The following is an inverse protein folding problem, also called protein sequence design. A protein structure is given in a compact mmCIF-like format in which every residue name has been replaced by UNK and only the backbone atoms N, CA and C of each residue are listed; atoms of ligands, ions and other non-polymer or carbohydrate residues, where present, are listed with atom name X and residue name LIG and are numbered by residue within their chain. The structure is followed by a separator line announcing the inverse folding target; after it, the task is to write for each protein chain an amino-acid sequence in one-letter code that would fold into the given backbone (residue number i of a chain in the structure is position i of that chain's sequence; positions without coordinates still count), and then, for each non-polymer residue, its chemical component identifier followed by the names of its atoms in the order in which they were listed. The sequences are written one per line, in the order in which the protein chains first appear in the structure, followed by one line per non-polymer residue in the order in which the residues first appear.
data_IF_209254897642
#
_entry.id   IF_209254897642
#
_cell.length_a   1.000
_cell.length_b   1.000
_cell.length_c   1.000
_cell.angle_alpha   90.00
_cell.angle_beta   90.00
_cell.angle_gamma   90.00
#
_symmetry.space_group_name_H-M   'P 1'
#
loop_
_entity.id
_entity.type
_entity.pdbx_description
1 polymer ?
#
# COMPACT_ATOMS: atom_id res chain seq x y z
N UNK A 1 0.14 -19.33 -2.38
CA UNK A 1 -0.06 -17.66 -1.60
C UNK A 1 1.33 -18.10 -1.18
N UNK A 2 2.08 -16.82 -1.56
CA UNK A 2 3.83 -16.80 -1.09
C UNK A 2 3.31 -16.49 0.42
N UNK A 3 3.74 -17.13 1.28
CA UNK A 3 4.32 -16.85 2.84
C UNK A 3 5.18 -16.10 3.03
N UNK A 4 5.06 -14.61 3.65
CA UNK A 4 6.15 -14.03 3.57
C UNK A 4 6.45 -13.99 5.42
N UNK A 5 5.45 -14.28 6.16
CA UNK A 5 5.85 -14.12 7.38
C UNK A 5 6.91 -14.64 8.38
N UNK A 6 7.73 -15.33 7.75
CA UNK A 6 8.76 -15.33 8.11
C UNK A 6 10.03 -14.75 7.46
N UNK A 7 10.10 -13.91 6.39
CA UNK A 7 10.85 -13.21 5.71
C UNK A 7 11.12 -12.05 6.15
N UNK A 8 10.02 -11.43 6.85
CA UNK A 8 9.71 -9.97 6.89
C UNK A 8 9.41 -9.93 8.43
N UNK A 9 10.80 -9.28 8.97
CA UNK A 9 10.07 -9.07 10.20
C UNK A 9 10.06 -7.84 10.74
N UNK A 10 9.48 -7.32 10.98
CA UNK A 10 9.00 -6.11 12.19
C UNK A 10 9.48 -5.68 13.19
N UNK A 11 10.75 -5.43 13.65
CA UNK A 11 11.39 -5.20 14.86
C UNK A 11 10.98 -3.67 15.27
N UNK A 12 10.36 -3.03 16.64
CA UNK A 12 10.13 -1.78 16.82
C UNK A 12 11.17 -0.95 17.34
N UNK A 13 12.43 -2.40 17.99
CA UNK A 13 14.12 -1.64 17.66
C UNK A 13 14.65 -1.23 16.84
N UNK A 14 14.16 -1.73 15.73
CA UNK A 14 15.38 -1.47 14.41
C UNK A 14 14.57 -0.71 13.68
N UNK A 15 15.33 0.57 12.98
CA UNK A 15 14.77 1.15 12.10
C UNK A 15 13.01 1.86 12.29
N UNK A 16 12.96 2.14 13.72
CA UNK A 16 11.70 2.67 13.64
C UNK A 16 10.38 1.44 13.41
N UNK A 17 10.34 0.54 13.82
CA UNK A 17 9.14 -0.39 13.15
C UNK A 17 9.07 -0.81 11.94
N UNK A 18 10.31 -0.09 11.20
CA UNK A 18 9.84 -0.41 9.80
C UNK A 18 9.75 -1.91 9.41
N UNK A 19 9.23 -2.64 8.77
CA UNK A 19 9.24 -4.13 8.10
C UNK A 19 11.01 -4.07 6.89
N UNK A 20 11.64 -4.90 7.98
CA UNK A 20 13.12 -5.51 7.29
C UNK A 20 12.96 -6.52 6.89
N UNK A 21 13.55 -7.23 5.49
CA UNK A 21 13.97 -8.42 5.01
C UNK A 21 14.99 -8.90 6.00
N UNK A 22 14.59 -10.41 6.62
CA UNK A 22 15.24 -11.28 7.72
C UNK A 22 15.65 -10.47 8.88
N UNK A 23 17.18 -10.41 8.71
CA UNK A 23 18.19 -9.80 9.38
C UNK A 23 18.91 -8.99 9.06
N UNK A 24 18.41 -8.46 7.81
CA UNK A 24 19.66 -7.31 7.01
C UNK A 24 18.88 -5.90 7.40
N UNK A 25 19.53 -4.77 6.78
CA UNK A 25 19.09 -3.44 7.50
C UNK A 25 18.26 -2.74 6.08
N UNK A 26 17.88 -3.45 5.37
CA UNK A 26 17.33 -3.66 4.23
C UNK A 26 15.89 -3.62 4.70
N UNK A 27 15.14 -2.03 3.89
CA UNK A 27 13.66 -2.21 4.14
C UNK A 27 12.99 -2.79 3.15
N UNK A 28 11.57 -2.76 3.35
CA UNK A 28 10.44 -3.30 1.76
C UNK A 28 10.91 -1.89 0.94
N UNK A 29 10.43 -0.96 1.62
CA UNK A 29 10.69 0.48 1.11
C UNK A 29 11.72 0.39 -0.30
N UNK A 30 12.77 0.04 0.36
CA UNK A 30 14.11 0.47 -0.50
C UNK A 30 14.15 -0.89 -1.82
N UNK A 31 13.83 -2.17 -1.58
CA UNK A 31 13.33 -2.93 -1.97
C UNK A 31 12.39 -2.35 -3.49
N UNK A 32 11.27 -1.94 -3.01
CA UNK A 32 10.23 -1.35 -4.36
C UNK A 32 10.39 0.02 -4.49
N UNK A 33 11.86 0.71 -4.01
CA UNK A 33 12.46 2.09 -4.39
C UNK A 33 13.38 1.40 -5.88
N UNK A 34 14.38 0.60 -5.76
CA UNK A 34 15.15 -0.05 -6.81
C UNK A 34 13.85 -0.50 -7.90
N UNK A 35 13.10 -1.24 -7.45
CA UNK A 35 12.02 -1.98 -8.52
C UNK A 35 11.01 -0.52 -9.19
N UNK A 36 11.05 0.16 -8.71
CA UNK A 36 9.92 1.44 -9.24
C UNK A 36 11.34 2.47 -10.56
N UNK A 37 12.21 2.85 -10.29
CA UNK A 37 13.57 2.83 -11.34
C UNK A 37 13.68 1.78 -12.16
N UNK A 38 13.38 0.91 -11.86
CA UNK A 38 13.10 -0.35 -13.35
C UNK A 38 14.63 -1.47 -12.97
N UNK A 39 15.28 -1.48 -12.06
CA UNK A 39 16.57 -2.18 -11.61
C UNK A 39 15.68 -3.71 -11.84
N UNK A 40 16.12 -4.70 -12.51
CA UNK A 40 15.48 -6.11 -12.40
C UNK A 40 16.46 -6.42 -11.03
N UNK A 41 15.47 -8.13 -10.96
CA UNK A 41 15.46 -8.63 -9.28
C UNK A 41 17.71 -9.30 -9.82
N UNK A 42 17.98 -9.26 -10.68
CA UNK A 42 19.53 -10.33 -10.98
C UNK A 42 20.28 -9.18 -10.52
N UNK A 43 20.03 -7.80 -10.71
CA UNK A 43 20.92 -6.42 -10.44
C UNK A 43 20.80 -5.83 -8.93
N UNK A 44 19.61 -6.80 -8.50
CA UNK A 44 19.59 -6.19 -6.92
C UNK A 44 20.18 -7.11 -6.03
N UNK A 45 20.15 -8.24 -6.84
CA UNK A 45 20.46 -9.87 -5.68
C UNK A 45 22.33 -9.72 -6.58
N UNK A 46 22.47 -9.24 -7.36
CA UNK A 46 24.21 -8.75 -7.38
C UNK A 46 24.39 -7.26 -6.58
N UNK A 47 24.33 -6.38 -6.16
CA UNK A 47 24.26 -5.47 -5.23
C UNK A 47 24.05 -5.93 -3.82
N UNK A 48 23.40 -6.37 -3.68
CA UNK A 48 22.85 -6.91 -2.26
C UNK A 48 22.79 -8.54 -2.48
N UNK A 49 23.99 -9.10 -1.94
CA UNK A 49 24.19 -10.78 -2.27
C UNK A 49 23.30 -11.63 -1.10
N UNK A 50 22.71 -10.62 -0.01
CA UNK A 50 22.21 -10.90 0.93
C UNK A 50 20.69 -11.15 0.65
N UNK A 51 20.33 -10.67 -0.48
CA UNK A 51 18.42 -10.94 -0.90
C UNK A 51 18.77 -11.92 -1.70
N UNK A 52 17.73 -12.74 -1.41
CA UNK A 52 17.58 -14.04 -2.56
C UNK A 52 15.83 -13.36 -3.34
N UNK A 53 15.65 -13.69 -4.62
CA UNK A 53 15.00 -13.36 -5.37
C UNK A 53 12.95 -13.89 -4.61
N UNK A 54 12.92 -14.94 -3.46
CA UNK A 54 12.11 -14.90 -3.03
C UNK A 54 12.25 -14.19 -2.00
N UNK A 55 12.68 -13.06 -1.47
CA UNK A 55 12.72 -12.54 -0.71
C UNK A 55 12.30 -10.94 -1.24
N UNK A 56 12.55 -11.07 -2.34
CA UNK A 56 11.96 -10.14 -3.05
C UNK A 56 10.55 -10.35 -2.87
N UNK A 57 10.05 -11.37 -4.11
CA UNK A 57 8.44 -11.64 -4.25
C UNK A 57 8.12 -11.63 -2.73
N UNK A 58 7.95 -12.03 -1.54
CA UNK A 58 8.02 -11.63 -0.51
C UNK A 58 7.85 -10.24 -0.23
N UNK A 59 8.39 -9.02 -0.08
CA UNK A 59 8.21 -8.03 -0.36
C UNK A 59 7.26 -7.21 -1.15
N UNK A 60 7.34 -7.94 -2.43
CA UNK A 60 6.07 -7.60 -3.20
C UNK A 60 4.69 -8.08 -2.83
N UNK A 61 4.79 -9.35 -2.10
CA UNK A 61 3.15 -9.87 -1.16
C UNK A 61 3.03 -9.29 -0.19
N UNK A 62 3.75 -8.81 0.41
CA UNK A 62 3.35 -8.03 2.00
C UNK A 62 3.07 -6.35 1.60
N UNK A 63 3.82 -5.88 0.61
CA UNK A 63 3.32 -4.64 -0.29
C UNK A 63 1.63 -4.28 -0.20
N UNK A 64 1.56 -6.09 -1.25
CA UNK A 64 -0.15 -5.67 -1.59
C UNK A 64 -1.19 -6.07 -0.22
N UNK A 65 -0.06 -6.93 0.61
CA UNK A 65 -1.09 -7.19 1.87
C UNK A 65 -1.54 -6.14 2.61
N UNK A 66 -1.01 -5.10 2.81
CA UNK A 66 -0.34 -3.84 3.92
C UNK A 66 -1.52 -2.80 2.69
N UNK A 67 -1.42 -2.75 1.80
CA UNK A 67 -2.28 -1.37 0.90
C UNK A 67 -3.64 -2.52 1.38
N UNK A 68 -3.98 -3.42 0.72
CA UNK A 68 -5.55 -3.97 1.27
C UNK A 68 -5.41 -3.87 2.36
N UNK A 69 -4.97 -3.94 3.33
CA UNK A 69 -5.39 -3.92 5.20
C UNK A 69 -5.78 -2.49 5.53
N UNK A 70 -4.83 -1.92 4.56
CA UNK A 70 -4.85 0.31 4.69
C UNK A 70 -6.63 0.06 4.31
N UNK A 71 -6.71 -0.35 2.50
CA UNK A 71 -8.20 0.15 2.39
C UNK A 71 -9.36 -0.70 3.08
N UNK A 72 -9.60 -2.05 3.95
CA UNK A 72 -9.97 -2.23 5.06
C UNK A 72 -10.33 -1.97 5.97
N UNK A 73 -9.00 -0.81 6.53
CA UNK A 73 -9.05 -0.20 8.08
C UNK A 73 -9.82 0.93 7.50
N UNK A 74 -9.95 1.66 6.34
CA UNK A 74 -10.23 3.16 5.96
C UNK A 74 -11.75 2.58 5.74
N UNK A 75 -12.36 1.60 5.28
CA UNK A 75 -13.96 1.10 4.96
C UNK A 75 -14.53 0.78 6.21
N UNK A 76 -14.03 0.95 7.44
CA UNK A 76 -14.50 0.51 8.62
C UNK A 76 -15.04 1.37 9.83
N UNK A 77 -14.25 2.66 9.65
CA UNK A 77 -14.90 3.86 10.40
C UNK A 77 -14.04 5.28 9.69
N UNK A 78 -15.15 5.82 9.17
CA UNK A 78 -14.97 7.03 9.01
C UNK A 78 -14.47 8.37 9.29
N UNK A 79 -14.13 8.78 8.36
CA UNK A 79 -14.06 10.37 8.09
C UNK A 79 -15.33 10.56 7.17
N UNK A 80 -16.35 11.13 8.28
CA UNK A 80 -17.36 12.24 6.92
C UNK A 80 -16.99 13.39 6.50
N UNK A 81 -16.72 13.03 4.63
CA UNK A 81 -16.73 13.99 4.34
C UNK A 81 -17.75 13.79 2.91
N UNK A 82 -19.06 13.53 3.08
CA UNK A 82 -19.81 13.44 2.33
C UNK A 82 -21.14 13.04 2.67
N UNK A 83 -21.80 14.67 3.22
CA UNK A 83 -21.83 16.09 2.60
C UNK A 83 -22.25 16.60 3.35
N UNK A 84 -21.77 17.95 2.98
CA UNK A 84 -22.35 19.14 3.30
C UNK A 84 -23.16 19.46 3.06
N UNK A 85 -24.53 20.19 4.07
CA UNK A 85 -25.68 20.68 3.66
C UNK A 85 -25.70 21.28 2.36
N UNK A 86 -24.92 22.09 1.93
CA UNK A 86 -24.69 23.22 0.56
C UNK A 86 -25.10 22.56 -0.18
N UNK A 87 -24.61 21.29 -0.48
CA UNK A 87 -24.53 20.54 -1.59
C UNK A 87 -25.75 19.51 -2.11
N UNK A 88 -27.02 19.81 -1.29
CA UNK A 88 -28.49 19.31 -1.76
C UNK A 88 -28.87 20.56 -2.30
N UNK A 89 -28.74 21.67 -1.84
CA UNK A 89 -29.89 22.41 -2.47
C UNK A 89 -29.63 22.93 -4.43
N UNK A 90 -28.40 22.22 -4.81
CA UNK A 90 -28.09 22.48 -5.89
C UNK A 90 -28.79 21.71 -6.83
N UNK A 91 -29.22 20.41 -6.50
CA UNK A 91 -29.62 19.37 -6.97
C UNK A 91 -31.56 18.80 -7.38
N UNK A 92 -32.28 19.59 -6.63
CA UNK A 92 -33.22 19.72 -6.13
C UNK A 92 -34.15 20.84 -6.87
N UNK A 93 -33.46 21.52 -7.16
CA UNK A 93 -34.14 22.98 -8.45
C UNK A 93 -33.93 22.56 -9.86
N UNK A 94 -34.05 21.46 -10.41
CA UNK A 94 -33.69 20.80 -12.01
C UNK A 94 -35.19 19.68 -12.51
N UNK A 95 -35.73 19.21 -11.14
CA UNK A 95 -37.05 18.85 -11.69
C UNK A 95 -38.24 19.15 -11.80
N UNK A 96 -38.38 21.08 -11.85
CA UNK A 96 -39.44 21.15 -12.13
C UNK A 96 -39.86 22.68 -12.99
N UNK A 97 -39.10 22.54 -14.03
CA UNK A 97 -39.28 23.21 -15.38
C UNK A 97 -38.89 22.33 -16.73
N UNK A 98 -39.87 21.74 -17.20
CA UNK A 98 -40.42 21.72 -18.45
C UNK A 98 -41.69 21.42 -18.50
N UNK A 99 -42.67 21.48 -19.18
CA UNK A 99 -44.03 21.49 -19.54
C UNK A 99 -43.86 21.14 -21.24
N UNK A 100 -44.68 19.83 -21.07
CA UNK A 100 -45.15 19.30 -22.39
C UNK A 100 -46.22 18.32 -21.87
N UNK A 101 -47.61 19.47 -21.43
CA UNK A 101 -48.69 18.74 -21.81
C UNK A 101 -49.23 20.46 -22.37
#
# INVERSE_FOLDING_TARGET
MVDFNHIIRINPKKRFGKPCVRDTRITVYDVLGWLSVGMTYDEIIADFPELTKEDILACLAFAARRERSLQTALQDGGLGIEESPILRLHNDMQICQHPYI
#
